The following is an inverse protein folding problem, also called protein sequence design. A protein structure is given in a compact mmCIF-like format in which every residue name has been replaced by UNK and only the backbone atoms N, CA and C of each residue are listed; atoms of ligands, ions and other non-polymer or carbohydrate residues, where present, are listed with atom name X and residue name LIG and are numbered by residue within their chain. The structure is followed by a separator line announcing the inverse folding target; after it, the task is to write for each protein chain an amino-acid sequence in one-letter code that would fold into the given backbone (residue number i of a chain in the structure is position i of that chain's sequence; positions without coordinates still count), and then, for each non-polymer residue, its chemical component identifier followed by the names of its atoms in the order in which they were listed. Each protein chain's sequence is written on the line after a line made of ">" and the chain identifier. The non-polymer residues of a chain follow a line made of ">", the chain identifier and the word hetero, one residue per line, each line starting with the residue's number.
data_IF_231170030613
#
_entry.id   IF_231170030613
#
_cell.length_a   1.000
_cell.length_b   1.000
_cell.length_c   1.000
_cell.angle_alpha   90.00
_cell.angle_beta   90.00
_cell.angle_gamma   90.00
#
_symmetry.space_group_name_H-M   'P 1'
#
loop_
_entity.id
_entity.type
_entity.pdbx_description
1 polymer ?
#
# COMPACT_ATOMS: atom_id res chain seq x y z
N UNK A 1 -2.66 -12.00 -20.99
CA UNK A 1 -2.23 -13.00 -20.51
C UNK A 1 -1.20 -12.71 -19.33
N UNK A 2 -1.61 -12.64 -18.24
CA UNK A 2 -0.23 -12.39 -17.29
C UNK A 2 0.00 -12.98 -16.71
N UNK A 3 0.60 -14.54 -16.60
CA UNK A 3 1.45 -15.05 -16.27
C UNK A 3 1.97 -14.87 -14.78
N UNK A 4 1.68 -13.91 -14.02
CA UNK A 4 2.13 -13.40 -13.15
C UNK A 4 1.56 -14.13 -11.87
N UNK A 5 1.87 -14.73 -11.20
CA UNK A 5 2.29 -15.35 -9.51
C UNK A 5 2.24 -17.33 -9.65
N UNK A 6 3.14 -17.50 -10.41
CA UNK A 6 3.70 -18.61 -9.79
C UNK A 6 4.82 -18.61 -8.72
N UNK A 7 3.80 -19.12 -7.37
CA UNK A 7 4.00 -19.24 -6.16
C UNK A 7 5.50 -18.55 -5.67
N UNK A 8 4.77 -17.55 -4.56
CA UNK A 8 6.16 -17.27 -3.43
C UNK A 8 6.02 -17.89 -2.39
N UNK A 9 6.56 -19.09 -2.28
CA UNK A 9 6.22 -19.78 -0.78
C UNK A 9 7.65 -19.57 -0.30
N UNK A 10 7.79 -18.38 0.62
CA UNK A 10 8.91 -18.35 1.84
C UNK A 10 9.76 -17.02 1.32
N UNK A 11 9.23 -15.80 0.95
CA UNK A 11 9.45 -14.28 0.34
C UNK A 11 8.63 -13.97 1.95
N UNK A 12 9.60 -13.80 2.64
CA UNK A 12 9.38 -12.68 3.85
C UNK A 12 8.92 -11.34 3.62
N UNK A 13 7.93 -11.01 3.66
CA UNK A 13 7.81 -9.47 2.90
C UNK A 13 8.94 -8.38 3.42
N UNK A 14 9.77 -9.15 4.54
CA UNK A 14 10.58 -8.08 5.55
C UNK A 14 11.79 -8.35 5.02
N UNK A 15 12.28 -8.43 4.08
CA UNK A 15 13.86 -8.07 3.75
C UNK A 15 13.29 -6.95 2.73
N UNK A 16 12.53 -6.44 2.10
CA UNK A 16 12.78 -5.61 1.05
C UNK A 16 12.37 -4.18 1.45
N UNK A 17 11.75 -4.17 2.93
CA UNK A 17 10.42 -3.13 3.52
C UNK A 17 11.36 -2.95 4.76
N UNK A 18 11.68 -1.78 5.23
CA UNK A 18 11.95 -1.20 7.22
C UNK A 18 10.95 -0.32 7.28
N UNK A 19 10.38 -0.83 8.57
CA UNK A 19 9.37 -0.58 9.65
C UNK A 19 9.91 1.48 10.08
N UNK A 20 9.14 2.27 10.04
CA UNK A 20 9.72 3.62 10.74
C UNK A 20 8.75 4.33 11.72
N UNK A 21 8.90 5.17 12.47
CA UNK A 21 7.88 6.02 13.07
C UNK A 21 8.22 7.71 12.75
N UNK A 22 6.86 7.83 11.48
CA UNK A 22 6.72 9.64 11.73
C UNK A 22 6.43 10.09 12.75
N UNK A 23 6.79 11.06 13.21
CA UNK A 23 6.05 12.23 14.18
C UNK A 23 4.97 12.62 13.74
N UNK A 24 4.49 12.55 12.96
CA UNK A 24 2.98 13.42 12.71
C UNK A 24 2.11 12.26 12.03
N UNK A 25 2.43 11.10 11.21
CA UNK A 25 1.80 10.55 10.62
C UNK A 25 2.02 8.91 11.10
N UNK A 26 2.49 9.02 12.06
CA UNK A 26 2.74 7.54 13.27
C UNK A 26 3.61 6.35 12.76
N UNK A 27 3.31 4.95 12.40
CA UNK A 27 3.99 3.72 11.82
C UNK A 27 3.69 4.40 10.36
N UNK A 28 5.76 3.89 9.77
CA UNK A 28 5.31 3.72 8.26
C UNK A 28 6.33 2.42 7.90
N UNK A 29 6.30 2.14 6.77
CA UNK A 29 7.30 1.47 5.80
C UNK A 29 7.92 2.17 4.50
N UNK A 30 9.35 1.93 4.20
CA UNK A 30 10.02 2.67 3.75
C UNK A 30 10.78 1.40 2.87
N UNK A 31 11.43 1.63 2.18
CA UNK A 31 11.96 1.04 0.97
C UNK A 31 13.36 0.38 1.58
N UNK A 32 13.68 -1.12 1.64
CA UNK A 32 15.27 -1.33 2.14
C UNK A 32 15.98 -1.13 1.43
N UNK A 33 15.94 -1.41 -0.12
CA UNK A 33 16.54 -1.52 -1.00
C UNK A 33 16.35 -0.35 -2.17
N UNK A 34 16.77 -0.45 -3.27
CA UNK A 34 16.09 0.12 -4.70
C UNK A 34 15.27 -0.63 -5.04
N UNK A 35 14.10 -0.56 -5.74
CA UNK A 35 13.28 -1.03 -6.30
C UNK A 35 12.60 -0.73 -7.51
N UNK A 36 12.60 -1.30 -8.49
CA UNK A 36 12.34 -1.19 -10.13
C UNK A 36 10.84 -0.39 -10.08
N UNK A 37 10.49 -0.31 -11.27
CA UNK A 37 9.06 0.05 -11.60
C UNK A 37 8.21 -1.21 -11.92
N UNK A 38 7.07 -1.55 -11.47
CA UNK A 38 6.07 -2.47 -11.40
C UNK A 38 6.58 -3.85 -10.80
N UNK A 39 7.78 -3.44 -9.66
CA UNK A 39 8.29 -4.46 -8.90
C UNK A 39 6.67 -4.93 -8.15
N UNK A 40 7.25 -6.12 -7.44
CA UNK A 40 6.25 -6.35 -6.23
C UNK A 40 6.50 -6.21 -5.32
N UNK A 41 5.69 -5.83 -4.14
CA UNK A 41 6.16 -5.42 -2.61
C UNK A 41 5.81 -6.41 -1.95
N UNK A 42 4.00 -6.20 -2.17
CA UNK A 42 3.25 -7.32 -0.78
C UNK A 42 2.18 -7.53 -1.22
N UNK A 43 1.82 -8.90 -0.58
CA UNK A 43 0.08 -8.71 -0.61
C UNK A 43 -0.51 -7.96 0.78
N UNK A 44 -1.42 -7.32 -0.08
CA UNK A 44 -2.03 -6.84 0.71
C UNK A 44 -3.50 -7.68 1.42
N UNK A 45 -2.83 -7.94 2.59
CA UNK A 45 -3.80 -9.34 3.53
C UNK A 45 -5.06 -8.02 4.04
N UNK A 46 -6.35 -8.61 3.77
CA UNK A 46 -7.38 -8.22 4.33
C UNK A 46 -7.95 -8.46 5.63
N UNK A 47 -9.03 -8.33 6.16
CA UNK A 47 -9.56 -8.46 7.94
C UNK A 47 -9.38 -9.72 8.12
N UNK A 48 -8.66 -10.53 8.00
CA UNK A 48 -8.33 -12.03 8.49
C UNK A 48 -7.04 -12.06 8.62
N UNK A 49 -5.82 -11.17 9.02
CA UNK A 49 -4.76 -11.31 9.34
C UNK A 49 -4.91 -9.99 10.76
N UNK A 50 -3.97 -10.38 12.00
CA UNK A 50 -4.13 -9.82 13.36
C UNK A 50 -3.19 -8.42 12.57
N UNK A 51 -3.85 -6.62 12.87
CA UNK A 51 -3.74 -5.62 12.30
C UNK A 51 -2.24 -5.51 12.52
N UNK A 52 -1.79 -6.09 13.47
CA UNK A 52 -0.96 -5.57 13.96
C UNK A 52 0.43 -6.43 13.52
N UNK A 53 -0.08 -6.98 12.80
CA UNK A 53 1.15 -7.94 11.90
C UNK A 53 1.59 -7.84 10.24
N UNK A 54 0.36 -7.41 10.07
CA UNK A 54 0.71 -7.01 8.79
C UNK A 54 0.81 -5.68 8.37
N UNK A 55 2.23 -6.16 7.56
CA UNK A 55 2.87 -4.59 6.58
C UNK A 55 2.06 -3.40 6.14
N UNK A 56 1.42 -4.19 5.61
CA UNK A 56 0.20 -3.42 4.43
C UNK A 56 -0.48 -2.18 5.30
N UNK A 57 -0.73 -2.32 6.76
CA UNK A 57 -1.44 -1.61 7.15
C UNK A 57 -0.51 -0.66 8.22
N UNK A 58 0.58 -0.41 8.45
CA UNK A 58 1.65 0.40 8.03
C UNK A 58 2.24 0.81 7.14
N UNK A 59 1.23 1.01 5.52
CA UNK A 59 1.73 1.64 4.76
C UNK A 59 0.94 3.15 4.44
N UNK A 60 1.60 4.38 4.39
CA UNK A 60 0.66 5.23 4.14
C UNK A 60 -0.04 5.59 2.90
N UNK A 61 -0.81 6.58 3.49
CA UNK A 61 -1.22 6.95 2.16
C UNK A 61 -0.12 8.82 1.77
N UNK A 62 -0.54 8.34 0.08
CA UNK A 62 0.01 9.72 -0.42
C UNK A 62 -1.03 9.78 -1.60
N UNK A 63 -0.94 10.75 -1.73
CA UNK A 63 -2.29 11.79 -2.89
C UNK A 63 -1.03 11.51 -4.39
N UNK A 64 -0.21 11.39 -4.14
CA UNK A 64 1.13 11.26 -5.18
C UNK A 64 1.91 10.05 -4.68
N UNK A 65 1.28 8.81 -4.86
CA UNK A 65 1.97 7.48 -4.49
C UNK A 65 2.97 6.93 -5.52
N UNK A 66 3.74 6.00 -4.43
CA UNK A 66 4.77 4.96 -5.19
C UNK A 66 4.42 4.17 -5.65
N UNK A 67 3.12 3.31 -4.95
CA UNK A 67 3.10 2.04 -5.06
C UNK A 67 1.51 2.12 -5.84
N UNK A 68 1.25 1.24 -6.45
CA UNK A 68 -0.48 1.14 -6.90
C UNK A 68 -0.98 -0.46 -6.14
N UNK A 69 -1.98 -0.52 -5.83
CA UNK A 69 -2.97 -1.53 -5.49
C UNK A 69 -3.50 -2.79 -6.83
N UNK A 70 -3.37 -3.51 -7.30
CA UNK A 70 -3.75 -4.69 -8.23
C UNK A 70 -4.25 -5.88 -7.61
N UNK A 71 -4.99 -5.90 -8.18
CA UNK A 71 -6.25 -7.64 -7.89
C UNK A 71 -5.14 -8.53 -8.97
N UNK A 72 -5.07 -9.47 -8.09
CA UNK A 72 -4.09 -10.53 -8.43
C UNK A 72 -4.82 -12.05 -8.38
N UNK A 73 -5.03 -13.08 -9.66
CA UNK A 73 -5.58 -13.49 -9.02
C UNK A 73 -5.01 -14.83 -9.67
N UNK A 74 -4.43 -15.50 -7.95
CA UNK A 74 -3.64 -16.92 -7.62
C UNK A 74 -4.83 -18.40 -7.47
N UNK A 75 -5.02 -19.04 -8.38
CA UNK A 75 -5.86 -20.69 -7.85
C UNK A 75 -7.18 -20.53 -7.08
N UNK A 76 -7.65 -19.22 -7.46
CA UNK A 76 -8.45 -19.22 -6.01
C UNK A 76 -10.10 -18.01 -6.84
N UNK A 77 -11.29 -18.01 -6.56
CA UNK A 77 -12.37 -17.27 -7.47
C UNK A 77 -11.99 -15.87 -6.95
N UNK A 78 -11.70 -15.96 -5.86
CA UNK A 78 -11.63 -14.03 -5.42
C UNK A 78 -10.13 -13.38 -5.47
N UNK A 79 -10.17 -12.76 -6.00
CA UNK A 79 -8.87 -11.49 -6.25
C UNK A 79 -7.98 -11.53 -5.09
N UNK A 80 -6.86 -11.69 -4.91
CA UNK A 80 -5.99 -11.11 -3.63
C UNK A 80 -5.48 -9.88 -4.09
N UNK A 81 -5.53 -9.19 -3.39
CA UNK A 81 -4.14 -7.48 -3.41
C UNK A 81 -3.59 -7.58 -3.25
N UNK A 82 -2.71 -7.03 -4.34
CA UNK A 82 -0.90 -7.13 -4.22
C UNK A 82 -0.77 -5.32 -4.18
N UNK A 83 0.33 -5.06 -3.89
CA UNK A 83 0.88 -3.70 -4.03
C UNK A 83 2.28 -3.85 -4.93
N UNK A 84 1.99 -3.09 -5.76
CA UNK A 84 3.26 -2.78 -7.21
C UNK A 84 3.95 -1.15 -7.29
N UNK A 85 5.33 -1.24 -7.56
CA UNK A 85 5.64 -0.04 -7.42
C UNK A 85 5.31 0.80 -8.89
N UNK A 86 5.19 1.91 -8.51
CA UNK A 86 4.26 2.91 -10.03
C UNK A 86 5.17 3.41 -10.91
N UNK A 87 6.85 3.56 -9.73
CA UNK A 87 8.09 3.98 -10.33
C UNK A 87 9.14 3.30 -9.72
N UNK A 88 10.51 3.58 -10.04
CA UNK A 88 11.82 3.23 -9.45
C UNK A 88 12.02 4.19 -8.01
N UNK A 89 11.81 3.33 -7.50
CA UNK A 89 11.89 3.84 -5.54
C UNK A 89 13.51 3.67 -5.12
N UNK A 90 13.91 4.62 -4.34
CA UNK A 90 15.47 4.43 -3.73
C UNK A 90 15.36 3.54 -2.55
N UNK A 91 16.36 3.15 -2.15
CA UNK A 91 16.20 3.14 -0.23
C UNK A 91 16.61 3.93 0.21
N UNK A 92 15.16 4.03 1.51
CA UNK A 92 14.98 4.99 2.55
C UNK A 92 13.61 5.68 1.85
N UNK A 93 13.31 5.63 0.61
CA UNK A 93 12.11 6.51 0.45
C UNK A 93 10.82 5.58 1.38
N UNK A 94 10.09 6.59 1.49
CA UNK A 94 8.79 6.11 2.12
C UNK A 94 7.74 5.34 1.10
N UNK A 95 7.35 4.28 1.39
CA UNK A 95 6.13 3.64 0.42
C UNK A 95 5.16 4.00 0.78
N UNK A 96 3.95 4.35 -0.16
CA UNK A 96 2.91 4.95 0.35
C UNK A 96 2.01 4.43 -0.80
N UNK A 97 0.62 4.40 -0.96
CA UNK A 97 -0.59 4.39 -1.88
C UNK A 97 -1.24 4.69 -1.91
N UNK A 98 -2.25 5.03 -2.59
CA UNK A 98 -3.69 6.08 -2.56
C UNK A 98 -4.58 5.15 -1.66
N UNK A 99 -5.03 5.21 -0.55
CA UNK A 99 -5.96 5.02 0.13
C UNK A 99 -7.52 5.21 -0.69
N UNK A 100 -8.22 6.32 -1.85
CA UNK A 100 -8.64 5.99 -2.57
C UNK A 100 -8.68 5.35 -3.55
N UNK A 101 -7.60 4.42 -3.87
CA UNK A 101 -7.77 4.45 -5.44
C UNK A 101 -8.62 2.78 -5.55
N UNK A 102 -9.39 2.65 -4.82
CA UNK A 102 -10.65 1.45 -4.88
C UNK A 102 -11.86 2.14 -3.67
N UNK A 103 -11.86 2.94 -3.26
CA UNK A 103 -13.13 3.47 -2.84
C UNK A 103 -13.32 4.77 -3.67
N UNK A 104 -14.95 4.74 -4.20
CA UNK A 104 -15.81 6.22 -4.97
C UNK A 104 -16.07 7.11 -3.53
N UNK A 105 -15.43 6.68 -2.29
CA UNK A 105 -16.05 7.68 -1.33
C UNK A 105 -15.40 9.11 -1.45
N UNK A 106 -16.33 9.89 -1.05
CA UNK A 106 -15.42 11.36 -1.42
C UNK A 106 -14.80 11.99 0.21
N UNK A 107 -14.03 12.33 0.42
CA UNK A 107 -12.71 13.31 0.92
C UNK A 107 -13.61 14.32 1.15
N UNK A 108 -13.65 14.20 2.88
CA UNK A 108 -14.54 15.99 3.41
C UNK A 108 -13.79 15.98 4.60
N UNK A 109 -14.38 17.25 5.35
CA UNK A 109 -14.10 17.89 6.30
C UNK A 109 -14.11 16.93 7.43
N UNK A 110 -15.20 16.15 7.48
CA UNK A 110 -15.47 14.89 8.98
C UNK A 110 -14.09 14.04 8.84
N UNK A 111 -12.48 13.78 8.12
CA UNK A 111 -11.85 13.04 7.24
C UNK A 111 -10.76 13.28 8.07
N UNK A 112 -9.77 12.73 8.97
CA UNK A 112 -8.69 12.90 9.30
C UNK A 112 -7.46 13.47 7.81
N UNK A 113 -7.22 14.69 8.46
CA UNK A 113 -6.54 15.54 7.58
C UNK A 113 -5.57 14.69 7.04
N UNK A 114 -4.95 14.60 5.40
CA UNK A 114 -3.96 14.11 4.98
C UNK A 114 -3.18 15.08 5.20
N UNK A 115 -1.40 14.43 5.49
CA UNK A 115 -0.30 14.85 5.50
C UNK A 115 0.72 14.00 4.32
N UNK A 116 0.43 14.03 3.57
CA UNK A 116 1.05 13.28 2.34
C UNK A 116 2.17 14.60 2.14
N UNK A 117 1.99 16.24 2.07
CA UNK A 117 3.17 16.86 1.76
C UNK A 117 3.09 16.93 0.25
N UNK A 118 1.92 16.01 -0.30
CA UNK A 118 2.29 16.77 -2.38
C UNK A 118 1.88 17.82 -3.13
N UNK A 119 2.26 18.46 -3.69
CA UNK A 119 1.42 19.35 -4.59
C UNK A 119 -0.26 19.14 -4.46
N UNK A 120 -0.40 18.01 -4.96
CA UNK A 120 -1.77 17.50 -5.18
C UNK A 120 -2.72 17.21 -4.08
N UNK A 121 -2.02 17.02 -3.06
CA UNK A 121 -3.14 16.79 -1.29
C UNK A 121 -4.24 17.11 -1.49
N UNK A 122 -4.90 16.20 -1.20
CA UNK A 122 -6.60 16.34 -1.39
C UNK A 122 -7.24 17.07 0.01
N UNK A 123 -6.08 17.33 0.71
CA UNK A 123 -6.61 18.11 1.76
C UNK A 123 -6.91 16.78 3.35
N UNK A 124 -7.71 15.71 2.70
CA UNK A 124 -8.28 14.96 4.35
C UNK A 124 -7.89 13.48 3.63
N UNK A 125 -7.44 12.59 4.54
CA UNK A 125 -7.34 11.24 3.98
C UNK A 125 -9.06 10.96 3.55
N UNK A 126 -9.52 9.79 2.48
CA UNK A 126 -10.63 9.28 2.35
C UNK A 126 -11.68 8.74 3.49
N UNK A 127 -12.31 8.42 3.32
CA UNK A 127 -12.81 7.54 4.55
C UNK A 127 -12.49 6.16 4.44
N UNK A 128 -12.60 5.69 5.49
CA UNK A 128 -11.66 4.20 5.85
C UNK A 128 -12.95 3.32 5.65
N UNK A 129 -13.41 3.27 4.12
CA UNK A 129 -13.61 1.88 3.42
C UNK A 129 -12.45 1.43 3.13
N UNK A 130 -11.99 0.68 4.81
CA UNK A 130 -11.21 -0.62 4.40
C UNK A 130 -11.60 -1.23 3.03
N UNK A 131 -10.51 -1.71 1.93
CA UNK A 131 -10.58 -2.53 1.16
C UNK A 131 -11.77 -3.69 0.71
N UNK A 132 -12.58 -3.43 0.99
CA UNK A 132 -13.81 -4.32 1.80
C UNK A 132 -14.91 -5.35 1.04
N UNK A 133 -14.79 -4.54 -0.19
CA UNK A 133 -15.44 -5.08 -1.46
C UNK A 133 -15.41 -5.69 -2.41
N UNK A 134 -14.36 -6.55 -2.10
CA UNK A 134 -13.60 -7.82 -3.07
C UNK A 134 -14.14 -9.32 -2.36
#
# INVERSE_FOLDING_TARGET
>A
MVDCIARVPGCSCAENCSRFIDCEKGRGVRASRNLRQGEFVCVYAGRKVDPRDALTTMINHSCEPNMRVVPVRIESPRPTLALFTTRDILAGEELTYDYAEMSHEECGPLNKKCLCGTSKCRGYLPPKAYLTRL
#
